data_IF_891543255459
#
_entry.id   IF_891543255459
#
_cell.length_a   1.000
_cell.length_b   1.000
_cell.length_c   1.000
_cell.angle_alpha   90.00
_cell.angle_beta   90.00
_cell.angle_gamma   90.00
#
_symmetry.space_group_name_H-M   'P 1'
#
loop_
_entity.id
_entity.type
_entity.pdbx_description
1 polymer ?
#
# COMPACT_ATOMS: atom_id res chain seq x y z
N UNK A 1 12.42 -22.31 -14.11
CA UNK A 1 11.99 -21.54 -12.62
C UNK A 1 10.66 -20.71 -12.91
N UNK A 2 10.01 -21.14 -12.45
CA UNK A 2 8.62 -20.60 -13.03
C UNK A 2 8.45 -19.91 -11.99
N UNK A 3 7.82 -18.77 -11.31
CA UNK A 3 7.47 -18.33 -10.11
C UNK A 3 6.11 -18.43 -10.13
N UNK A 4 5.77 -18.61 -8.52
CA UNK A 4 4.46 -19.66 -8.26
C UNK A 4 3.23 -18.11 -8.10
N UNK A 5 3.45 -17.31 -9.24
CA UNK A 5 2.89 -16.18 -9.14
C UNK A 5 0.87 -16.61 -9.40
N UNK A 6 1.00 -17.59 -10.26
CA UNK A 6 0.22 -18.20 -10.87
C UNK A 6 -1.33 -18.81 -9.63
N UNK A 7 -0.56 -19.45 -9.04
CA UNK A 7 -0.63 -19.99 -7.58
C UNK A 7 -1.67 -18.82 -6.70
N UNK A 8 -1.02 -18.00 -6.50
CA UNK A 8 -1.85 -16.45 -5.50
C UNK A 8 -2.92 -16.16 -6.01
N UNK A 9 -4.24 -17.48 -6.46
CA UNK A 9 -5.84 -16.84 -7.56
C UNK A 9 -6.10 -16.09 -5.92
N UNK A 10 -7.04 -14.86 -6.14
CA UNK A 10 -7.66 -14.26 -5.28
C UNK A 10 -9.05 -14.63 -5.89
N UNK A 11 -9.64 -15.70 -5.71
CA UNK A 11 -10.77 -16.09 -6.03
C UNK A 11 -11.55 -16.93 -5.09
N UNK A 12 -10.86 -17.66 -3.63
CA UNK A 12 -11.37 -18.21 -2.97
C UNK A 12 -11.72 -17.62 -1.59
N UNK A 13 -12.89 -17.74 -0.68
CA UNK A 13 -13.35 -17.36 0.37
C UNK A 13 -13.10 -15.70 0.48
N UNK A 14 -12.33 -15.37 1.63
CA UNK A 14 -11.86 -14.07 1.99
C UNK A 14 -11.08 -13.38 1.02
N UNK A 15 -10.03 -13.75 0.01
CA UNK A 15 -9.28 -13.38 -0.70
C UNK A 15 -9.25 -11.74 -1.79
N UNK A 16 -10.45 -12.16 -2.35
CA UNK A 16 -10.71 -10.77 -3.16
C UNK A 16 -10.98 -9.96 -2.01
N UNK A 17 -11.97 -9.69 -0.32
CA UNK A 17 -12.10 -8.84 0.16
C UNK A 17 -10.73 -8.41 1.33
N UNK A 18 -9.95 -9.09 1.21
CA UNK A 18 -8.39 -8.84 2.41
C UNK A 18 -7.96 -8.39 1.01
N UNK A 19 -7.80 -8.49 0.00
CA UNK A 19 -6.92 -8.14 -1.32
C UNK A 19 -7.42 -6.25 -1.68
N UNK A 20 -9.03 -6.51 -1.62
CA UNK A 20 -9.12 -4.92 -1.56
C UNK A 20 -9.04 -4.09 -0.71
N UNK A 21 -9.32 -4.48 0.59
CA UNK A 21 -9.23 -3.48 1.49
C UNK A 21 -7.78 -3.37 2.19
N UNK A 22 -6.38 -4.08 1.71
CA UNK A 22 -5.37 -4.50 1.73
C UNK A 22 -5.26 -2.90 0.49
N UNK A 23 -5.36 -3.05 -0.69
CA UNK A 23 -5.36 -1.60 -1.89
C UNK A 23 -6.27 -0.54 -1.49
N UNK A 24 -6.80 -0.27 -0.79
CA UNK A 24 -7.76 0.84 -0.08
C UNK A 24 -6.67 1.25 1.10
N UNK A 25 -6.16 0.63 2.05
CA UNK A 25 -5.06 0.73 3.04
C UNK A 25 -3.77 1.71 1.97
N UNK A 26 -3.18 0.91 1.04
CA UNK A 26 -2.06 1.51 0.66
C UNK A 26 -2.48 2.73 -0.47
N UNK A 27 -3.64 2.28 -1.12
CA UNK A 27 -4.07 4.03 -1.42
C UNK A 27 -4.11 4.93 -0.66
N UNK A 28 -4.81 4.76 0.23
CA UNK A 28 -5.20 6.18 1.60
C UNK A 28 -3.17 6.42 2.02
N UNK A 29 -2.36 5.46 2.44
CA UNK A 29 -1.16 5.93 2.91
C UNK A 29 -0.99 6.88 2.03
N UNK A 30 -0.66 6.68 0.21
CA UNK A 30 -0.20 7.24 -1.09
C UNK A 30 -0.75 8.31 -1.15
N UNK A 31 -2.23 8.96 -0.77
CA UNK A 31 -2.93 9.40 -1.10
C UNK A 31 -2.04 10.86 0.44
N UNK A 32 -2.07 10.49 1.20
CA UNK A 32 -1.20 11.72 2.28
C UNK A 32 -0.17 11.62 2.33
N UNK A 33 1.06 11.31 1.56
CA UNK A 33 1.99 11.62 1.23
C UNK A 33 2.29 13.01 0.74
N UNK A 34 3.05 13.84 1.31
CA UNK A 34 3.00 15.58 0.98
C UNK A 34 4.09 15.75 -0.27
N UNK A 35 3.90 14.79 -1.05
CA UNK A 35 4.91 14.91 -2.41
C UNK A 35 3.70 15.50 -3.45
N UNK A 36 4.37 16.42 -4.30
CA UNK A 36 3.18 17.02 -4.94
C UNK A 36 3.74 16.55 -6.52
N UNK A 37 2.76 15.60 -6.39
CA UNK A 37 2.92 14.79 -7.59
C UNK A 37 1.80 13.48 -8.15
N UNK A 38 1.45 13.59 -9.50
CA UNK A 38 -0.07 12.20 -9.74
C UNK A 38 -0.18 10.99 -8.51
N UNK A 39 -0.79 10.23 -8.56
CA UNK A 39 -1.07 9.14 -7.73
C UNK A 39 -0.48 7.65 -8.19
N UNK A 40 -0.23 8.15 -9.68
CA UNK A 40 0.49 6.87 -10.26
C UNK A 40 1.65 7.03 -10.59
N UNK A 41 2.23 8.33 -10.11
CA UNK A 41 3.62 8.55 -10.22
C UNK A 41 4.08 8.44 -8.96
N UNK A 42 3.37 8.84 -7.24
CA UNK A 42 3.83 8.50 -6.47
C UNK A 42 3.50 6.90 -5.58
N UNK A 43 3.02 5.96 -6.27
CA UNK A 43 3.33 4.47 -6.67
C UNK A 43 4.41 3.86 -7.26
N UNK A 44 4.75 4.41 -8.40
CA UNK A 44 5.56 4.00 -9.29
C UNK A 44 6.90 4.29 -8.27
N UNK A 45 6.88 5.21 -7.73
CA UNK A 45 8.18 6.15 -6.81
C UNK A 45 8.42 4.96 -5.67
N UNK A 46 7.34 4.38 -5.27
CA UNK A 46 6.94 3.49 -3.85
C UNK A 46 7.80 2.49 -4.08
N UNK A 47 7.04 1.99 -5.77
CA UNK A 47 8.24 0.66 -6.14
C UNK A 47 9.19 0.62 -6.68
N UNK A 48 10.06 1.32 -6.14
CA UNK A 48 11.35 1.43 -7.09
C UNK A 48 12.64 2.39 -5.88
N UNK A 49 11.88 3.03 -5.03
CA UNK A 49 12.43 3.59 -3.73
C UNK A 49 12.21 3.19 -2.53
N UNK A 50 13.13 2.31 -2.07
CA UNK A 50 13.22 1.64 -0.83
C UNK A 50 12.27 2.48 0.58
N UNK A 51 13.39 3.55 0.11
CA UNK A 51 13.29 4.62 1.34
C UNK A 51 11.93 5.99 1.47
N UNK A 52 11.22 6.15 0.49
CA UNK A 52 9.90 6.88 0.13
C UNK A 52 9.02 5.44 0.26
N UNK A 53 9.31 4.21 0.24
CA UNK A 53 8.20 3.07 0.82
C UNK A 53 8.52 3.03 2.49
N UNK A 54 9.50 2.80 2.87
CA UNK A 54 9.70 3.19 4.19
C UNK A 54 9.14 4.36 4.86
N UNK A 55 8.89 5.52 4.32
CA UNK A 55 8.55 7.08 4.42
C UNK A 55 6.89 6.90 4.89
N UNK A 56 6.10 6.13 3.61
CA UNK A 56 4.94 5.47 3.56
C UNK A 56 4.40 4.52 4.78
N UNK A 57 5.41 3.71 5.02
CA UNK A 57 4.81 2.71 5.94
C UNK A 57 5.04 2.95 7.53
N UNK A 58 5.34 3.88 7.48
CA UNK A 58 6.41 4.72 8.66
C UNK A 58 4.77 5.73 9.14
N UNK A 59 4.10 6.36 7.99
CA UNK A 59 2.37 6.85 8.48
C UNK A 59 1.75 5.78 9.17
N UNK A 60 1.86 4.75 8.63
CA UNK A 60 0.49 3.84 9.39
C UNK A 60 0.89 3.28 10.90
N UNK A 61 2.65 3.63 11.19
CA UNK A 61 3.14 3.47 12.84
C UNK A 61 2.19 4.69 13.55
N UNK A 62 2.27 5.65 13.15
CA UNK A 62 2.45 7.37 13.40
C UNK A 62 0.45 7.52 13.91
N UNK A 63 -0.57 6.67 13.17
CA UNK A 63 -2.03 6.49 13.72
C UNK A 63 -2.54 6.21 14.57
N UNK A 64 -1.52 5.11 14.90
CA UNK A 64 -1.55 4.58 16.40
C UNK A 64 -1.40 5.32 17.88
N UNK A 65 -0.31 6.57 17.31
CA UNK A 65 -0.09 7.21 18.50
C UNK A 65 -0.95 8.89 18.37
N UNK A 66 -1.24 8.98 17.59
CA UNK A 66 -2.69 9.99 17.45
C UNK A 66 -3.84 9.27 17.54
N UNK A 67 -4.46 9.28 18.82
CA UNK A 67 -5.18 8.92 19.71
C UNK A 67 -6.75 10.44 18.82
N UNK A 68 -7.27 9.87 17.86
CA UNK A 68 -8.43 10.62 17.24
C UNK A 68 -9.02 11.13 17.88
N UNK A 69 -9.22 12.65 17.71
CA UNK A 69 -9.58 13.58 18.68
C UNK A 69 -11.63 13.52 18.38
#
# INVERSE_FOLDING_TARGET
>A
MTFAEDASQCRRDHAPRNLSTMRKLALTLVRRSPLVMSLKRKRKKAARDDQFLLQLLAQLLVDEITPVT
#
